data_IF_176996722391
#
_entry.id   IF_176996722391
#
_cell.length_a   1.000
_cell.length_b   1.000
_cell.length_c   1.000
_cell.angle_alpha   90.00
_cell.angle_beta   90.00
_cell.angle_gamma   90.00
#
_symmetry.space_group_name_H-M   'P 1'
#
loop_
_entity.id
_entity.type
_entity.pdbx_description
1 polymer ?
#
# COMPACT_ATOMS: atom_id res chain seq x y z
N UNK A 1 8.51 12.04 -20.52
CA UNK A 1 8.64 12.90 -19.71
C UNK A 1 8.07 12.03 -18.26
N UNK A 2 9.30 12.28 -17.19
CA UNK A 2 9.05 11.51 -15.88
C UNK A 2 7.48 11.99 -15.35
N UNK A 3 7.32 12.76 -15.92
CA UNK A 3 5.89 13.40 -15.43
C UNK A 3 4.46 12.30 -16.35
N UNK A 4 4.38 12.26 -17.56
CA UNK A 4 4.07 11.36 -18.38
C UNK A 4 3.92 9.96 -18.03
N UNK A 5 4.91 9.31 -17.45
CA UNK A 5 5.36 8.25 -17.17
C UNK A 5 4.56 7.70 -16.21
N UNK A 6 4.44 8.39 -15.18
CA UNK A 6 3.98 7.83 -13.51
C UNK A 6 2.37 7.95 -13.59
N UNK A 7 2.37 9.24 -14.51
CA UNK A 7 0.54 9.75 -15.36
C UNK A 7 0.18 8.24 -15.87
N UNK A 8 0.99 7.66 -16.75
CA UNK A 8 0.32 6.54 -17.63
C UNK A 8 0.63 5.62 -17.06
N UNK A 9 1.08 5.36 -16.23
CA UNK A 9 1.07 3.85 -14.90
C UNK A 9 -0.27 4.43 -13.76
N UNK A 10 -0.55 5.59 -13.23
CA UNK A 10 -1.58 6.02 -12.82
C UNK A 10 -2.61 5.68 -13.54
N UNK A 11 -3.19 5.97 -14.87
CA UNK A 11 -3.81 6.16 -15.91
C UNK A 11 -4.36 5.01 -16.21
N UNK A 12 -2.86 3.37 -16.48
CA UNK A 12 -3.34 2.32 -16.61
C UNK A 12 -3.67 1.69 -15.41
N UNK A 13 -3.32 2.10 -14.39
CA UNK A 13 -4.18 1.31 -12.47
C UNK A 13 -5.53 1.54 -12.68
N UNK A 14 -5.86 2.78 -13.34
CA UNK A 14 -7.17 3.16 -13.22
C UNK A 14 -8.05 2.51 -14.74
N UNK A 15 -7.65 1.97 -15.47
CA UNK A 15 -7.99 2.00 -16.57
C UNK A 15 -8.31 0.08 -16.22
N UNK A 16 -7.45 -0.57 -15.91
CA UNK A 16 -7.85 -2.01 -15.11
C UNK A 16 -8.51 -2.36 -13.98
N UNK A 17 -9.28 -1.17 -13.43
CA UNK A 17 -10.02 -1.33 -12.09
C UNK A 17 -12.11 -2.08 -12.83
N UNK A 18 -12.17 -2.39 -13.54
CA UNK A 18 -13.16 -3.13 -13.87
C UNK A 18 -12.96 -4.46 -14.12
N UNK A 19 -12.68 -5.05 -12.87
CA UNK A 19 -12.81 -6.59 -13.19
C UNK A 19 -13.57 -7.33 -11.93
N UNK A 20 -13.25 -6.44 -10.88
CA UNK A 20 -13.95 -7.34 -9.51
C UNK A 20 -15.75 -8.10 -10.23
N UNK A 21 -15.64 -9.39 -10.21
CA UNK A 21 -16.67 -10.11 -10.26
C UNK A 21 -17.82 -9.70 -9.59
N UNK A 22 -18.77 -9.11 -9.92
CA UNK A 22 -20.04 -9.66 -9.12
C UNK A 22 -20.91 -11.12 -9.05
N UNK A 23 -20.91 -11.99 -8.33
CA UNK A 23 -21.05 -12.67 -7.99
C UNK A 23 -22.35 -13.13 -7.25
N UNK A 24 -23.87 -13.01 -7.22
CA UNK A 24 -25.05 -13.12 -6.98
C UNK A 24 -25.51 -14.26 -5.89
N UNK A 25 -25.47 -14.70 -4.66
CA UNK A 25 -26.56 -15.20 -4.26
C UNK A 25 -27.11 -15.06 -2.81
N UNK A 26 -28.39 -14.61 -2.82
CA UNK A 26 -29.53 -14.67 -1.64
C UNK A 26 -29.06 -14.19 -0.31
N UNK A 27 -29.92 -13.13 0.14
CA UNK A 27 -30.50 -13.19 1.60
C UNK A 27 -29.58 -13.72 2.60
N UNK A 28 -28.54 -12.92 3.70
CA UNK A 28 -29.19 -12.53 4.48
C UNK A 28 -27.66 -11.83 5.41
N UNK A 29 -26.99 -11.00 4.51
CA UNK A 29 -25.65 -10.89 4.31
C UNK A 29 -25.41 -8.88 5.42
N UNK A 30 -24.86 -9.28 6.56
CA UNK A 30 -23.95 -8.11 6.83
C UNK A 30 -22.56 -8.84 5.77
N UNK A 31 -22.72 -7.14 5.05
CA UNK A 31 -21.15 -7.52 3.73
C UNK A 31 -19.80 -7.60 4.14
N UNK A 32 -19.29 -8.44 3.95
CA UNK A 32 -18.11 -8.47 4.59
C UNK A 32 -17.13 -7.18 4.16
N UNK A 33 -16.73 -6.31 4.88
CA UNK A 33 -15.68 -5.47 4.58
C UNK A 33 -14.96 -5.55 3.75
N UNK A 34 -14.39 -4.95 2.84
CA UNK A 34 -13.72 -5.33 1.87
C UNK A 34 -12.12 -5.11 2.43
N UNK A 35 -11.19 -5.79 2.04
CA UNK A 35 -10.32 -5.75 2.01
C UNK A 35 -9.40 -4.87 1.77
N UNK A 36 -8.62 -3.99 2.78
CA UNK A 36 -8.29 -2.90 1.50
C UNK A 36 -6.60 -3.30 1.03
N UNK A 37 -6.18 -2.96 -0.50
CA UNK A 37 -5.49 -3.45 -1.13
C UNK A 37 -3.35 -2.17 -0.74
N UNK A 38 -3.06 -2.07 -0.96
CA UNK A 38 -1.62 -1.40 -1.35
C UNK A 38 -1.99 -0.06 -2.03
N UNK A 39 -2.77 -0.45 -3.14
CA UNK A 39 -3.16 0.79 -3.77
C UNK A 39 -3.86 1.49 -3.36
N UNK A 40 -5.43 1.37 -2.28
CA UNK A 40 -5.73 1.60 -2.05
C UNK A 40 -5.25 2.97 -0.93
N UNK A 41 -4.33 2.26 -0.36
CA UNK A 41 -3.36 3.24 0.60
C UNK A 41 -2.60 4.48 -0.12
N UNK A 42 -2.20 3.99 -1.28
CA UNK A 42 -1.12 4.86 -2.20
C UNK A 42 -2.05 6.58 -2.57
N UNK A 43 -3.38 6.08 -2.32
CA UNK A 43 -4.16 7.57 -2.61
C UNK A 43 -4.58 8.85 -1.53
N UNK A 44 -3.92 8.20 -0.20
CA UNK A 44 -3.61 8.97 1.33
C UNK A 44 -2.25 9.54 1.13
N UNK A 45 -2.15 10.54 0.96
CA UNK A 45 -0.75 11.65 0.96
C UNK A 45 -0.24 11.62 2.62
N UNK A 46 -0.72 12.30 3.28
CA UNK A 46 -0.49 11.90 4.51
C UNK A 46 -0.19 10.69 5.52
N UNK A 47 -0.96 9.32 5.34
CA UNK A 47 -0.34 8.59 5.50
C UNK A 47 0.71 7.89 4.53
N UNK A 48 1.12 8.21 3.27
CA UNK A 48 2.01 8.16 2.50
C UNK A 48 3.45 9.38 3.10
N UNK A 49 3.44 10.20 3.35
CA UNK A 49 4.41 10.53 3.98
C UNK A 49 4.62 10.38 5.25
N UNK A 50 3.59 10.25 6.42
CA UNK A 50 4.22 9.15 7.31
C UNK A 50 4.96 7.91 7.49
N UNK A 51 4.41 7.26 6.16
CA UNK A 51 5.23 6.26 5.95
C UNK A 51 7.07 6.12 5.37
N UNK A 52 7.21 7.53 5.06
CA UNK A 52 8.40 8.23 4.16
C UNK A 52 9.49 8.08 5.06
N UNK A 53 8.79 8.94 6.09
CA UNK A 53 9.53 9.46 7.38
C UNK A 53 9.87 8.02 8.30
N UNK A 54 8.86 6.88 8.18
CA UNK A 54 9.85 5.89 9.30
C UNK A 54 10.24 4.84 8.06
N UNK A 55 10.25 4.39 7.10
CA UNK A 55 10.67 3.58 6.02
C UNK A 55 11.91 4.16 5.35
N UNK A 56 12.13 5.41 5.11
CA UNK A 56 13.01 5.48 4.33
C UNK A 56 14.37 5.97 4.81
N UNK A 57 14.53 6.44 6.27
CA UNK A 57 15.70 6.21 6.89
C UNK A 57 16.88 4.59 6.79
N UNK A 58 17.76 4.91 6.41
CA UNK A 58 18.55 4.15 6.90
C UNK A 58 19.08 4.05 8.27
N UNK A 59 18.68 3.11 9.46
CA UNK A 59 19.36 3.11 10.66
C UNK A 59 19.72 1.86 11.20
N UNK A 60 20.67 1.16 10.87
CA UNK A 60 21.41 -0.04 11.27
C UNK A 60 20.84 -1.46 12.10
N UNK A 61 20.39 -0.57 12.80
CA UNK A 61 19.18 -1.78 13.57
C UNK A 61 17.60 -1.80 13.63
N UNK A 62 17.44 -0.53 12.82
CA UNK A 62 15.83 -0.40 12.51
C UNK A 62 15.28 -1.39 10.61
N UNK A 63 14.53 -1.91 10.90
CA UNK A 63 14.69 -2.70 9.50
C UNK A 63 13.66 -1.97 8.82
N UNK A 64 13.63 -1.18 7.30
CA UNK A 64 13.34 -0.26 7.15
C UNK A 64 12.92 -0.75 5.43
N UNK A 65 12.57 -0.22 4.58
CA UNK A 65 11.86 -0.37 3.43
C UNK A 65 12.45 -1.36 2.62
N UNK A 66 14.00 -1.75 2.31
CA UNK A 66 14.83 -2.56 2.33
C UNK A 66 14.72 -3.72 2.26
N UNK A 67 14.34 -3.87 3.53
CA UNK A 67 14.09 -5.21 4.19
C UNK A 67 12.89 -5.59 3.70
N UNK A 68 11.84 -5.18 4.10
CA UNK A 68 10.35 -5.42 3.46
C UNK A 68 10.17 -5.46 1.63
N UNK A 69 11.00 -4.75 1.30
CA UNK A 69 11.26 -5.08 -0.06
C UNK A 69 11.57 -6.76 -0.64
N UNK A 70 13.36 -7.31 -0.04
CA UNK A 70 14.19 -8.34 0.06
C UNK A 70 12.97 -9.09 0.73
N UNK A 71 12.36 -9.22 1.53
CA UNK A 71 11.72 -10.39 2.18
C UNK A 71 10.16 -10.56 1.45
N UNK A 72 9.53 -9.57 0.44
CA UNK A 72 8.92 -10.00 -0.81
C UNK A 72 9.37 -10.67 -2.03
N UNK A 73 10.77 -10.67 -2.06
CA UNK A 73 11.69 -11.00 -3.13
C UNK A 73 12.28 -10.11 -4.13
N UNK A 74 12.28 -9.14 -3.61
CA UNK A 74 13.21 -7.95 -4.46
C UNK A 74 14.74 -8.67 -4.58
N UNK A 75 14.92 -8.12 -5.82
CA UNK A 75 16.72 -8.93 -6.07
C UNK A 75 17.30 -7.45 -5.52
N UNK A 76 18.85 -7.90 -5.17
CA UNK A 76 19.87 -6.78 -5.19
C UNK A 76 19.78 -6.16 -6.02
N UNK A 77 19.75 -6.12 -7.10
CA UNK A 77 19.90 -5.11 -8.20
C UNK A 77 18.93 -4.22 -8.30
N UNK A 78 17.78 -4.69 -7.96
CA UNK A 78 16.30 -3.85 -8.16
C UNK A 78 16.78 -3.16 -6.97
N UNK A 79 16.87 -3.68 -5.30
CA UNK A 79 17.19 -2.76 -4.56
C UNK A 79 18.26 -1.70 -4.57
N UNK A 80 19.19 -1.74 -5.09
CA UNK A 80 20.31 -0.57 -5.52
C UNK A 80 19.61 0.13 -7.13
N UNK A 81 19.01 -0.44 -7.34
CA UNK A 81 18.01 0.75 -8.43
C UNK A 81 17.11 1.58 -8.14
N UNK A 82 16.59 1.53 -6.77
CA UNK A 82 15.59 1.99 -6.58
C UNK A 82 16.33 3.15 -5.38
N UNK A 83 17.26 2.76 -4.69
CA UNK A 83 18.10 3.82 -4.21
C UNK A 83 19.14 4.93 -4.85
N UNK A 84 19.06 4.30 -5.98
CA UNK A 84 19.47 5.84 -6.84
C UNK A 84 18.73 6.58 -7.66
N UNK A 85 17.23 6.18 -7.17
CA UNK A 85 16.04 7.09 -8.01
C UNK A 85 16.43 8.39 -7.07
N UNK A 86 15.62 9.35 -7.22
CA UNK A 86 15.45 10.42 -7.10
C UNK A 86 13.88 10.90 -6.27
N UNK A 87 13.37 9.50 -6.67
CA UNK A 87 11.80 9.22 -5.36
C UNK A 87 12.49 8.22 -4.64
N UNK A 88 11.35 9.21 -3.17
CA UNK A 88 11.95 7.86 -2.35
C UNK A 88 11.44 6.28 -2.51
N UNK A 89 12.33 5.62 -2.20
CA UNK A 89 12.41 3.90 -2.02
C UNK A 89 11.07 3.37 -1.75
N UNK A 90 10.09 3.49 -0.72
CA UNK A 90 9.48 3.14 0.20
C UNK A 90 8.08 3.43 -0.67
N UNK A 91 8.09 4.60 -1.32
CA UNK A 91 6.76 4.65 -2.25
C UNK A 91 6.90 3.81 -3.24
N UNK A 92 7.99 4.07 -4.16
CA UNK A 92 8.39 2.78 -5.26
C UNK A 92 8.30 1.29 -4.69
N UNK A 93 8.73 1.09 -3.46
CA UNK A 93 8.36 -0.62 -3.05
C UNK A 93 7.04 -0.72 -2.95
N UNK A 94 6.08 0.79 -2.53
CA UNK A 94 4.46 0.42 -2.02
C UNK A 94 3.78 0.48 -3.21
N UNK A 95 4.19 0.98 -4.41
CA UNK A 95 3.71 0.87 -6.20
C UNK A 95 3.63 -0.18 -6.18
N UNK A 96 4.94 -0.82 -6.35
CA UNK A 96 5.36 -2.41 -7.10
C UNK A 96 4.74 -3.47 -6.30
N UNK A 97 3.73 -3.25 -5.41
CA UNK A 97 3.18 -3.91 -5.10
C UNK A 97 1.50 -3.57 -4.34
N UNK A 98 1.12 -2.82 -4.97
CA UNK A 98 -0.12 -2.33 -5.09
C UNK A 98 -1.04 -3.39 -5.22
N UNK A 99 -1.06 -4.29 -5.60
CA UNK A 99 -1.76 -5.38 -5.60
C UNK A 99 -2.00 -6.23 -4.64
N UNK A 100 -1.05 -5.85 -3.55
CA UNK A 100 -0.96 -6.95 -2.23
C UNK A 100 -2.40 -5.88 -1.43
N UNK A 101 -2.52 -7.30 -0.17
CA UNK A 101 -3.68 -6.35 0.75
C UNK A 101 -2.77 -5.65 1.86
N UNK A 102 -3.17 -4.86 2.43
CA UNK A 102 -2.90 -3.89 3.72
C UNK A 102 -2.70 -4.72 4.61
N UNK A 103 -2.97 -6.21 5.18
CA UNK A 103 -3.22 -6.96 5.92
C UNK A 103 -1.90 -7.79 5.93
N UNK A 104 -1.37 -8.18 4.14
CA UNK A 104 -0.27 -8.37 4.23
C UNK A 104 1.19 -7.43 4.68
N UNK A 105 1.14 -6.60 4.27
CA UNK A 105 1.61 -5.21 4.66
C UNK A 105 1.88 -5.60 6.05
N UNK A 106 1.07 -5.37 6.70
CA UNK A 106 1.18 -5.55 7.96
C UNK A 106 1.84 -6.46 8.86
N UNK A 107 1.41 -7.91 8.44
CA UNK A 107 1.70 -8.91 8.73
C UNK A 107 3.30 -8.92 8.47
N UNK A 108 4.06 -8.13 7.81
CA UNK A 108 5.42 -7.61 7.24
C UNK A 108 6.03 -7.01 8.58
N UNK A 109 5.07 -5.86 9.13
CA UNK A 109 5.23 -4.93 10.24
C UNK A 109 5.62 -5.88 11.44
N UNK A 110 4.55 -6.82 12.01
CA UNK A 110 4.89 -7.67 12.71
C UNK A 110 6.17 -8.84 12.91
N UNK A 111 6.57 -9.69 11.56
CA UNK A 111 7.72 -10.02 10.94
C UNK A 111 8.80 -9.02 11.48
N UNK A 112 8.60 -7.96 11.19
CA UNK A 112 10.20 -7.48 11.40
C UNK A 112 9.74 -6.70 13.08
N UNK A 113 8.79 -6.39 13.52
CA UNK A 113 8.50 -6.04 14.82
C UNK A 113 8.65 -4.39 14.88
N UNK A 114 8.22 -4.11 13.39
CA UNK A 114 8.11 -2.30 13.21
C UNK A 114 7.03 -1.64 14.04
N UNK A 115 6.80 -1.67 14.93
CA UNK A 115 5.74 -1.27 16.11
C UNK A 115 5.04 0.18 15.85
N UNK A 116 5.90 0.93 14.92
CA UNK A 116 5.67 2.29 15.11
C UNK A 116 5.02 2.34 13.36
N UNK A 117 5.03 1.30 12.48
CA UNK A 117 4.48 1.22 11.13
C UNK A 117 3.34 0.69 11.64
N UNK A 118 3.23 -0.68 12.38
CA UNK A 118 1.86 -1.04 12.52
C UNK A 118 0.87 -0.20 12.94
N UNK A 119 1.05 0.59 13.53
CA UNK A 119 -0.10 1.34 14.16
C UNK A 119 -0.38 2.28 13.72
N UNK A 120 0.11 2.69 12.93
CA UNK A 120 -0.32 3.54 11.66
C UNK A 120 -0.98 3.05 10.37
N UNK A 121 -0.75 1.96 10.07
CA UNK A 121 -1.27 1.62 9.38
C UNK A 121 -2.30 0.65 9.76
N UNK A 122 -2.87 -0.03 10.87
CA UNK A 122 -3.91 -0.78 11.70
C UNK A 122 -4.94 0.71 12.06
N UNK A 123 -4.63 2.10 12.49
CA UNK A 123 -5.30 3.12 12.30
C UNK A 123 -5.52 3.64 11.11
N UNK A 124 -5.05 3.37 9.71
CA UNK A 124 -5.50 4.21 8.84
C UNK A 124 -6.65 2.99 8.38
N UNK A 125 -6.72 1.75 8.78
CA UNK A 125 -7.69 0.82 7.87
C UNK A 125 -8.81 1.11 8.81
N UNK A 126 -8.99 1.00 9.77
CA UNK A 126 -10.15 0.91 11.29
C UNK A 126 -10.92 2.64 11.11
N UNK A 127 -10.14 3.85 10.82
CA UNK A 127 -10.30 4.82 10.76
C UNK A 127 -10.47 6.18 9.49
N UNK A 128 -9.77 5.47 8.41
CA UNK A 128 -9.88 6.53 7.34
C UNK A 128 -10.46 5.69 6.36
N UNK A 129 -9.84 4.73 5.78
CA UNK A 129 -10.36 4.02 5.06
C UNK A 129 -11.90 3.11 4.95
N UNK A 130 -11.85 2.53 6.63
CA UNK A 130 -13.56 1.80 6.71
C UNK A 130 -14.51 2.94 6.37
N UNK A 131 -14.53 4.63 6.83
CA UNK A 131 -15.11 5.55 6.63
C UNK A 131 -15.53 5.53 5.16
N UNK A 132 -14.40 6.05 4.64
CA UNK A 132 -14.15 5.99 3.14
C UNK A 132 -15.60 5.02 2.33
N UNK A 133 -14.90 4.08 2.69
CA UNK A 133 -15.62 2.82 1.93
C UNK A 133 -17.33 2.99 2.04
N UNK A 134 -17.54 3.06 3.62
CA UNK A 134 -18.90 3.10 4.10
C UNK A 134 -19.84 4.58 3.61
N UNK A 135 -18.74 5.51 3.08
CA UNK A 135 -19.59 6.71 2.18
C UNK A 135 -19.47 6.38 1.21
N UNK A 136 -18.51 5.75 -0.12
CA UNK A 136 -18.98 5.27 -1.06
C UNK A 136 -20.64 4.51 -1.46
N UNK A 137 -20.59 3.44 -0.15
CA UNK A 137 -21.25 2.29 -0.42
C UNK A 137 -22.72 3.31 -0.43
N UNK A 138 -22.82 4.42 0.73
CA UNK A 138 -24.01 5.19 0.79
C UNK A 138 -24.61 5.88 -0.24
N UNK A 139 -23.73 6.64 -1.25
CA UNK A 139 -23.61 7.29 -2.18
C UNK A 139 -23.86 6.60 -3.46
N UNK A 140 -24.13 5.33 -3.69
CA UNK A 140 -24.52 4.14 -4.84
C UNK A 140 -25.88 3.46 -4.63
#
# INVERSE_FOLDING_TARGET
DYWTINLMKFFLMLLLLPLMKVSKHSSSSSTPIPTPFIGDLMNDEDLLYTLRLKLDPCHPTIKNWRNFASKWGMTYDELCFLEQKPQSPTLEFLLRNSERTVAQLIDLCKFYKRVDVLKVLETWVEKEWAKGEAKRRNNQ
#
